data_IF_843046698555
#
_entry.id   IF_843046698555
#
_cell.length_a   1.000
_cell.length_b   1.000
_cell.length_c   1.000
_cell.angle_alpha   90.00
_cell.angle_beta   90.00
_cell.angle_gamma   90.00
#
_symmetry.space_group_name_H-M   'P 1'
#
loop_
_entity.id
_entity.type
_entity.pdbx_description
1 polymer ?
#
# COMPACT_ATOMS: atom_id res chain seq x y z
N UNK A 1 -25.55 -85.41 -22.16
CA UNK A 1 -25.16 -86.20 -20.43
C UNK A 1 -24.16 -84.89 -19.76
N UNK A 2 -24.37 -84.59 -19.12
CA UNK A 2 -23.52 -84.44 -17.95
C UNK A 2 -22.01 -83.43 -18.21
N UNK A 3 -22.11 -81.85 -18.60
CA UNK A 3 -21.47 -80.66 -17.33
C UNK A 3 -20.02 -81.10 -16.91
N UNK A 4 -19.75 -79.40 -17.08
CA UNK A 4 -18.84 -78.97 -16.11
C UNK A 4 -18.55 -77.81 -16.49
N UNK A 5 -18.61 -76.81 -16.11
CA UNK A 5 -18.19 -74.93 -16.24
C UNK A 5 -17.05 -74.82 -16.09
N UNK A 6 -16.32 -73.79 -16.86
CA UNK A 6 -15.40 -73.26 -16.55
C UNK A 6 -15.30 -72.01 -17.27
N UNK A 7 -15.78 -70.75 -16.71
CA UNK A 7 -16.13 -69.42 -17.30
C UNK A 7 -14.68 -68.89 -17.82
N UNK A 8 -14.30 -68.67 -18.74
CA UNK A 8 -13.20 -67.61 -19.47
C UNK A 8 -13.90 -66.22 -18.78
N UNK A 9 -12.85 -65.31 -18.18
CA UNK A 9 -13.10 -64.02 -18.35
C UNK A 9 -11.98 -63.09 -18.74
N UNK A 10 -12.50 -62.52 -20.16
CA UNK A 10 -11.06 -61.49 -20.67
C UNK A 10 -11.58 -60.30 -19.61
N UNK A 11 -9.96 -60.29 -19.84
CA UNK A 11 -9.71 -58.40 -18.93
C UNK A 11 -8.25 -57.91 -19.79
N UNK A 12 -8.85 -57.33 -20.94
CA UNK A 12 -7.84 -56.94 -21.97
C UNK A 12 -8.04 -55.47 -22.48
N UNK A 13 -8.90 -54.12 -21.83
CA UNK A 13 -9.23 -53.19 -21.88
C UNK A 13 -9.09 -52.36 -20.93
N UNK A 14 -7.86 -51.82 -20.36
CA UNK A 14 -7.71 -50.86 -18.97
C UNK A 14 -6.58 -50.41 -19.03
N UNK A 15 -5.71 -50.16 -19.98
CA UNK A 15 -4.89 -49.30 -19.93
C UNK A 15 -4.97 -48.29 -20.75
N UNK A 16 -5.29 -47.14 -21.13
CA UNK A 16 -5.33 -46.36 -22.64
C UNK A 16 -6.29 -45.30 -21.48
N UNK A 17 -7.33 -44.82 -21.03
CA UNK A 17 -7.43 -43.76 -20.49
C UNK A 17 -6.98 -43.22 -18.88
N UNK A 18 -6.30 -43.74 -18.72
CA UNK A 18 -5.45 -43.16 -17.50
C UNK A 18 -4.12 -41.95 -18.03
N UNK A 19 -4.39 -42.14 -19.44
CA UNK A 19 -2.98 -40.69 -19.65
C UNK A 19 -3.75 -39.17 -20.46
N UNK A 20 -4.54 -39.97 -20.96
CA UNK A 20 -5.44 -38.47 -21.62
C UNK A 20 -6.18 -37.42 -20.34
N UNK A 21 -6.03 -38.20 -19.29
CA UNK A 21 -7.16 -37.52 -18.32
C UNK A 21 -6.03 -36.48 -17.56
N UNK A 22 -4.68 -37.21 -17.33
CA UNK A 22 -3.12 -36.73 -16.64
C UNK A 22 -2.69 -35.24 -17.91
N UNK A 23 -2.86 -35.77 -19.30
CA UNK A 23 -2.51 -34.54 -20.35
C UNK A 23 -3.08 -33.50 -20.53
N UNK A 24 -4.72 -33.63 -20.22
CA UNK A 24 -5.75 -32.63 -19.96
C UNK A 24 -5.33 -31.92 -18.59
N UNK A 25 -5.16 -32.36 -17.93
CA UNK A 25 -4.61 -31.84 -16.36
C UNK A 25 -3.80 -30.49 -16.35
N UNK A 26 -2.56 -30.86 -18.04
CA UNK A 26 -1.53 -29.97 -17.62
C UNK A 26 -1.60 -29.38 -18.83
N UNK A 27 -2.54 -29.11 -19.46
CA UNK A 27 -3.14 -28.02 -20.66
C UNK A 27 -3.87 -27.25 -20.26
N UNK A 28 -4.00 -26.70 -18.98
CA UNK A 28 -5.26 -25.19 -18.58
C UNK A 28 -3.59 -25.15 -17.63
N UNK A 29 -3.68 -23.63 -17.97
CA UNK A 29 -2.88 -22.70 -16.97
C UNK A 29 -1.70 -22.19 -17.14
N UNK A 30 -0.87 -22.12 -17.94
CA UNK A 30 0.50 -21.78 -18.51
C UNK A 30 0.77 -20.24 -17.86
N UNK A 31 0.19 -20.28 -16.74
CA UNK A 31 0.77 -18.81 -15.93
C UNK A 31 1.43 -19.34 -14.65
N UNK A 32 2.92 -19.20 -15.06
CA UNK A 32 3.84 -19.54 -13.56
C UNK A 32 3.40 -18.69 -12.83
N UNK A 33 3.19 -19.37 -10.92
CA UNK A 33 2.98 -18.05 -10.16
C UNK A 33 4.03 -17.13 -10.24
N UNK A 34 3.51 -16.00 -10.28
CA UNK A 34 4.69 -14.59 -10.53
C UNK A 34 3.59 -13.71 -11.70
N UNK A 35 3.57 -14.47 -12.56
CA UNK A 35 3.00 -13.48 -13.73
C UNK A 35 1.56 -13.99 -14.03
N UNK A 36 0.72 -12.87 -14.93
CA UNK A 36 -0.68 -13.22 -15.04
C UNK A 36 -0.90 -11.85 -16.31
N UNK A 37 -2.05 -12.28 -17.36
CA UNK A 37 -2.32 -11.13 -17.69
C UNK A 37 -3.67 -10.13 -17.48
N UNK A 38 -3.48 -9.16 -17.37
CA UNK A 38 -4.82 -8.25 -16.90
C UNK A 38 -6.00 -8.83 -17.11
N UNK A 39 -6.35 -9.08 -18.06
CA UNK A 39 -7.43 -10.18 -18.97
C UNK A 39 -7.75 -11.29 -17.84
N UNK A 40 -6.64 -12.13 -17.65
CA UNK A 40 -6.84 -13.53 -17.01
C UNK A 40 -7.18 -13.30 -15.31
N UNK A 41 -6.81 -11.65 -14.97
CA UNK A 41 -7.23 -11.05 -13.47
C UNK A 41 -8.44 -10.40 -13.33
N UNK A 42 -8.91 -9.94 -14.16
CA UNK A 42 -10.31 -9.04 -14.18
C UNK A 42 -11.42 -10.19 -14.00
N UNK A 43 -12.41 -9.69 -13.02
CA UNK A 43 -13.52 -10.66 -12.32
C UNK A 43 -13.35 -11.23 -10.89
N UNK A 44 -11.78 -11.22 -10.79
CA UNK A 44 -11.42 -12.21 -9.71
C UNK A 44 -11.32 -11.08 -8.32
N UNK A 45 -11.41 -11.86 -7.18
CA UNK A 45 -11.60 -10.72 -6.17
C UNK A 45 -10.19 -10.54 -5.53
N UNK A 46 -10.14 -9.42 -4.80
CA UNK A 46 -8.95 -9.51 -4.00
C UNK A 46 -7.77 -10.32 -4.18
N UNK A 47 -8.47 -11.70 -2.79
CA UNK A 47 -7.75 -12.31 -2.59
C UNK A 47 -7.15 -13.50 -3.78
N UNK A 48 -8.11 -13.83 -4.74
CA UNK A 48 -7.78 -14.28 -6.06
C UNK A 48 -6.53 -13.54 -6.65
N UNK A 49 -6.95 -12.71 -6.98
CA UNK A 49 -5.84 -11.89 -7.55
C UNK A 49 -4.24 -12.41 -6.89
N UNK A 50 -4.16 -11.99 -5.69
CA UNK A 50 -2.99 -12.37 -4.82
C UNK A 50 -2.68 -13.68 -5.37
N UNK A 51 -3.54 -14.51 -4.89
CA UNK A 51 -3.08 -16.13 -5.35
C UNK A 51 -2.69 -16.53 -6.43
N UNK A 52 -3.30 -15.31 -7.58
CA UNK A 52 -3.14 -16.22 -8.63
C UNK A 52 -1.44 -15.73 -8.98
N UNK A 53 -1.09 -14.20 -8.51
CA UNK A 53 0.04 -13.94 -8.73
C UNK A 53 0.95 -14.56 -7.64
N UNK A 54 1.17 -14.81 -6.32
CA UNK A 54 1.82 -15.05 -5.57
C UNK A 54 2.08 -16.23 -5.15
N UNK A 55 1.17 -17.84 -5.34
CA UNK A 55 0.86 -18.53 -4.85
C UNK A 55 0.85 -18.86 -3.90
N UNK A 56 0.42 -17.78 -3.00
CA UNK A 56 -0.10 -18.03 -1.80
C UNK A 56 -1.22 -18.42 -1.48
N UNK A 57 -1.98 -19.14 -0.16
CA UNK A 57 -3.21 -19.34 -0.15
C UNK A 57 -3.84 -18.16 0.24
N UNK A 58 -5.33 -18.48 -0.73
CA UNK A 58 -6.05 -17.51 -0.86
C UNK A 58 -6.71 -17.21 0.36
N UNK A 59 -6.42 -17.12 1.74
CA UNK A 59 -6.93 -17.16 3.25
C UNK A 59 -6.79 -16.27 3.93
N UNK A 60 -5.34 -15.60 3.50
CA UNK A 60 -5.58 -14.16 4.47
C UNK A 60 -6.29 -13.09 3.47
N UNK A 61 -7.24 -12.01 4.39
CA UNK A 61 -7.53 -10.82 4.10
C UNK A 61 -6.85 -9.96 3.66
N UNK A 62 -6.83 -8.86 2.39
CA UNK A 62 -5.84 -7.84 2.08
C UNK A 62 -5.69 -6.44 3.07
N UNK A 63 -5.25 -5.98 3.14
CA UNK A 63 -5.43 -4.52 4.05
C UNK A 63 -6.67 -3.92 3.78
N UNK A 64 -6.58 -2.35 4.57
CA UNK A 64 -7.28 -1.79 4.08
C UNK A 64 -6.88 -1.27 3.19
N UNK A 65 -7.70 -1.21 1.57
CA UNK A 65 -7.33 -0.47 0.59
C UNK A 65 -7.46 1.13 0.44
N UNK A 66 -7.55 1.68 -0.51
CA UNK A 66 -8.09 3.11 -1.22
C UNK A 66 -9.59 3.29 -0.84
N UNK A 67 -10.00 3.17 -0.34
CA UNK A 67 -12.12 3.28 -0.89
C UNK A 67 -12.77 4.42 -0.82
N UNK A 68 -13.51 4.32 -1.98
CA UNK A 68 -14.05 5.79 -2.30
C UNK A 68 -15.50 4.86 -2.71
N UNK A 69 -16.46 5.91 -2.13
CA UNK A 69 -17.70 6.07 -2.28
C UNK A 69 -17.97 5.67 -3.98
N UNK A 70 -18.95 5.25 -4.36
CA UNK A 70 -19.44 4.85 -5.82
C UNK A 70 -21.12 4.74 -5.74
N UNK A 71 -21.62 4.50 -7.03
CA UNK A 71 -22.57 4.57 -7.29
C UNK A 71 -22.40 2.93 -7.29
N UNK A 72 -23.78 2.83 -5.76
CA UNK A 72 -24.08 0.92 -5.62
C UNK A 72 -23.27 1.01 -4.47
N UNK A 73 -21.90 1.36 -4.27
CA UNK A 73 -20.77 0.21 -2.70
C UNK A 73 -19.70 1.38 -2.95
N UNK A 74 -18.93 0.71 -2.53
CA UNK A 74 -17.59 1.44 -2.54
C UNK A 74 -16.50 0.66 -3.42
N UNK A 75 -15.95 1.38 -4.20
CA UNK A 75 -14.78 1.36 -5.09
C UNK A 75 -13.24 1.29 -4.43
N UNK A 76 -12.68 0.21 -4.03
CA UNK A 76 -11.71 -0.16 -3.57
C UNK A 76 -10.28 -0.51 -4.34
N UNK A 77 -9.33 0.53 -4.21
CA UNK A 77 -7.88 0.68 -5.17
C UNK A 77 -6.66 0.00 -3.93
N UNK A 78 -6.25 -0.81 -4.77
CA UNK A 78 -4.75 -1.16 -4.40
C UNK A 78 -3.72 -1.41 -5.10
N UNK A 79 -2.49 -0.66 -4.65
CA UNK A 79 -1.06 -0.67 -5.26
C UNK A 79 -0.70 -2.36 -5.22
N UNK A 80 -0.34 -3.25 -6.65
CA UNK A 80 -0.18 -4.33 -6.56
C UNK A 80 0.99 -4.54 -5.28
N UNK A 81 1.98 -3.76 -4.81
CA UNK A 81 3.01 -4.03 -3.79
C UNK A 81 2.05 -4.24 -2.44
N UNK A 82 1.21 -3.20 -1.88
CA UNK A 82 0.54 -3.49 -0.72
C UNK A 82 -0.58 -4.79 -0.59
N UNK A 83 -1.19 -5.08 -2.14
CA UNK A 83 -2.39 -6.35 -2.30
C UNK A 83 -1.01 -7.66 -2.67
N UNK A 84 -0.13 -7.90 -2.57
CA UNK A 84 0.61 -9.16 -2.59
C UNK A 84 1.49 -9.43 -1.75
N UNK A 85 1.95 -8.05 -0.69
CA UNK A 85 2.68 -8.51 0.82
C UNK A 85 1.45 -8.99 1.80
N UNK A 86 2.54 -9.82 2.23
CA UNK A 86 1.63 -10.29 3.95
C UNK A 86 1.45 -9.35 4.74
N UNK A 87 0.04 -9.05 5.23
CA UNK A 87 0.11 -7.99 6.64
C UNK A 87 0.52 -8.78 7.67
N UNK A 88 0.64 -10.17 7.87
CA UNK A 88 1.07 -10.81 8.92
C UNK A 88 2.67 -10.03 8.82
N UNK A 89 3.22 -10.87 8.36
CA UNK A 89 5.03 -9.71 7.91
C UNK A 89 4.90 -8.26 8.33
N UNK A 90 4.09 -7.76 7.30
CA UNK A 90 4.15 -6.07 7.75
C UNK A 90 3.80 -5.72 9.15
N UNK A 91 3.01 -6.63 9.51
CA UNK A 91 2.75 -6.20 11.11
C UNK A 91 3.96 -6.65 11.95
N UNK A 92 4.63 -7.57 12.08
CA UNK A 92 5.47 -8.44 12.56
C UNK A 92 7.06 -7.21 12.39
N UNK A 93 7.33 -7.38 10.94
CA UNK A 93 8.24 -5.95 10.61
C UNK A 93 8.02 -4.81 11.45
N UNK A 94 6.66 -3.73 11.52
CA UNK A 94 6.69 -2.99 12.22
C UNK A 94 6.77 -3.38 13.63
N UNK A 95 6.45 -3.96 14.51
CA UNK A 95 6.91 -4.04 15.58
C UNK A 95 8.20 -4.57 16.15
N UNK A 96 8.88 -5.21 15.28
CA UNK A 96 10.52 -5.40 15.30
C UNK A 96 11.26 -4.21 14.99
N UNK A 97 10.97 -3.46 13.98
CA UNK A 97 11.49 -2.17 13.79
C UNK A 97 10.98 -0.72 15.57
N UNK A 98 10.06 -0.79 15.76
CA UNK A 98 9.31 -0.28 16.64
C UNK A 98 10.05 -0.67 18.49
N UNK A 99 10.31 -1.61 18.51
CA UNK A 99 10.35 -2.19 19.97
C UNK A 99 11.50 -3.05 19.89
N UNK A 100 11.95 -3.73 18.79
CA UNK A 100 13.10 -4.97 18.50
C UNK A 100 12.44 -6.31 18.93
N UNK A 101 11.15 -6.20 19.16
CA UNK A 101 10.59 -7.15 19.89
C UNK A 101 9.64 -7.95 18.47
N UNK A 102 9.30 -9.10 18.57
CA UNK A 102 9.40 -10.30 17.34
C UNK A 102 10.00 -10.24 16.17
N UNK A 103 10.94 -11.39 15.46
CA UNK A 103 11.54 -11.30 14.91
C UNK A 103 10.88 -11.62 13.26
N UNK A 104 11.57 -10.72 12.31
CA UNK A 104 10.57 -10.98 11.02
C UNK A 104 10.68 -12.29 11.28
N UNK A 105 9.84 -13.02 10.23
CA UNK A 105 9.24 -14.60 10.22
C UNK A 105 10.43 -14.50 8.88
N UNK A 106 11.60 -15.53 8.49
CA UNK A 106 12.53 -15.70 8.33
C UNK A 106 12.43 -16.67 6.75
N UNK A 107 10.55 -17.06 7.13
CA UNK A 107 10.19 -18.05 5.91
C UNK A 107 8.87 -17.13 5.23
N UNK A 108 8.70 -15.70 5.79
CA UNK A 108 7.44 -15.12 5.11
C UNK A 108 8.29 -14.58 3.48
N UNK A 109 7.50 -14.90 2.68
CA UNK A 109 7.91 -14.02 1.23
C UNK A 109 8.38 -12.85 1.15
N UNK A 110 9.26 -12.26 0.59
CA UNK A 110 9.19 -11.01 0.54
C UNK A 110 8.84 -10.56 -1.28
N UNK A 111 7.30 -9.88 -1.60
CA UNK A 111 6.95 -10.06 -2.78
C UNK A 111 7.73 -8.71 -3.77
N UNK A 112 7.87 -8.74 -4.67
CA UNK A 112 8.35 -7.06 -5.20
C UNK A 112 7.20 -7.12 -6.70
N UNK A 113 6.38 -6.34 -7.28
CA UNK A 113 5.84 -6.26 -7.82
C UNK A 113 6.76 -5.48 -9.34
N UNK A 114 6.24 -6.12 -10.12
CA UNK A 114 7.03 -5.23 -11.79
C UNK A 114 5.93 -5.53 -12.80
N UNK A 115 5.64 -4.78 -13.53
CA UNK A 115 5.18 -4.74 -15.14
C UNK A 115 5.89 -5.39 -15.76
N UNK A 116 5.61 -6.21 -16.32
CA UNK A 116 6.27 -7.21 -17.52
C UNK A 116 5.88 -6.94 -18.54
N UNK A 117 6.12 -5.70 -19.06
CA UNK A 117 6.72 -5.72 -20.39
C UNK A 117 7.81 -5.82 -20.81
N UNK A 118 7.86 -6.50 -21.95
CA UNK A 118 8.52 -6.56 -23.39
C UNK A 118 9.91 -5.67 -22.49
N UNK A 119 11.49 -6.25 -23.77
CA UNK A 119 12.76 -5.20 -22.97
C UNK A 119 12.65 -3.72 -22.35
N UNK A 120 11.54 -2.88 -22.32
CA UNK A 120 11.79 -1.37 -22.13
C UNK A 120 11.92 -1.01 -20.38
N UNK A 121 12.33 -0.30 -20.84
CA UNK A 121 12.99 0.30 -19.11
C UNK A 121 11.88 0.12 -18.44
N UNK A 122 12.08 -0.58 -16.65
CA UNK A 122 11.46 -0.64 -15.78
C UNK A 122 10.63 0.22 -15.66
N UNK A 123 9.70 0.83 -15.71
CA UNK A 123 8.26 1.77 -15.10
C UNK A 123 8.23 2.26 -14.29
N UNK A 124 8.98 2.76 -13.40
CA UNK A 124 8.60 3.57 -12.02
C UNK A 124 7.24 3.95 -11.34
N UNK A 125 7.13 2.84 -10.80
CA UNK A 125 6.13 2.99 -10.19
C UNK A 125 4.45 1.47 -9.86
N UNK A 126 4.40 1.51 -8.80
CA UNK A 126 3.18 0.52 -8.81
C UNK A 126 1.93 0.41 -9.71
N UNK A 127 1.45 -0.16 -10.09
CA UNK A 127 0.00 -0.65 -10.65
C UNK A 127 -1.11 -0.59 -10.08
N UNK A 128 -2.15 0.46 -10.08
CA UNK A 128 -3.06 0.27 -9.17
C UNK A 128 -3.92 -0.70 -9.65
N UNK A 129 -4.63 -1.74 -8.92
CA UNK A 129 -5.99 -2.48 -9.11
C UNK A 129 -7.22 -1.93 -8.62
N UNK A 130 -8.08 -1.77 -9.55
CA UNK A 130 -9.32 -0.88 -8.87
C UNK A 130 -10.53 -2.44 -9.18
N UNK A 131 -10.88 -2.35 -7.72
CA UNK A 131 -11.61 -3.69 -6.74
C UNK A 131 -13.42 -2.52 -7.43
N UNK A 132 -14.51 -2.99 -8.17
CA UNK A 132 -15.75 -2.46 -8.30
C UNK A 132 -16.45 -3.41 -7.89
N UNK A 133 -17.34 -3.76 -6.49
CA UNK A 133 -18.33 -4.90 -5.60
C UNK A 133 -17.32 -5.85 -5.57
N UNK A 134 -16.36 -6.10 -4.97
CA UNK A 134 -15.40 -6.75 -4.25
C UNK A 134 -14.75 -7.75 -5.69
N UNK A 135 -14.43 -6.99 -6.85
CA UNK A 135 -13.93 -7.59 -8.01
C UNK A 135 -12.56 -6.97 -8.65
N UNK A 136 -12.15 -7.43 -9.13
CA UNK A 136 -10.98 -6.41 -10.28
C UNK A 136 -11.78 -6.23 -11.45
N UNK A 137 -12.04 -4.80 -11.66
CA UNK A 137 -12.84 -4.17 -12.53
C UNK A 137 -11.65 -3.52 -13.67
N UNK A 138 -10.21 -2.91 -13.01
CA UNK A 138 -9.09 -2.70 -13.74
C UNK A 138 -8.24 -2.89 -13.46
N UNK A 139 -7.05 -2.33 -14.27
CA UNK A 139 -5.43 -2.17 -13.83
C UNK A 139 -5.09 -0.92 -14.44
N UNK A 140 -4.44 -0.05 -13.21
CA UNK A 140 -4.36 1.31 -14.00
C UNK A 140 -2.60 1.27 -13.86
N UNK A 141 -2.52 1.85 -14.40
CA UNK A 141 -0.82 2.75 -15.10
C UNK A 141 -0.03 3.43 -13.69
N UNK A 142 0.67 2.90 -12.93
CA UNK A 142 0.89 4.05 -12.17
C UNK A 142 0.97 5.66 -12.24
N UNK A 143 0.24 6.53 -11.26
CA UNK A 143 -0.01 7.81 -12.01
C UNK A 143 1.44 8.06 -12.37
N UNK A 144 2.07 8.32 -13.66
CA UNK A 144 3.44 8.93 -14.19
C UNK A 144 3.33 10.25 -13.31
N UNK A 145 3.81 10.59 -12.37
CA UNK A 145 4.24 12.37 -11.48
C UNK A 145 4.82 12.56 -12.84
N UNK A 146 3.98 13.66 -12.87
CA UNK A 146 4.97 14.45 -14.26
C UNK A 146 6.31 14.94 -14.11
N UNK A 147 6.95 14.77 -15.31
CA UNK A 147 8.72 14.96 -14.83
C UNK A 147 8.87 16.25 -14.51
N UNK A 148 9.40 16.03 -12.86
CA UNK A 148 10.17 17.14 -12.53
C UNK A 148 10.88 17.94 -12.84
N UNK A 149 10.68 19.32 -12.61
CA UNK A 149 11.58 20.18 -13.50
C UNK A 149 12.72 19.44 -12.92
N UNK A 150 14.23 19.38 -13.42
CA UNK A 150 15.96 19.34 -13.19
C UNK A 150 16.14 20.17 -11.88
N UNK A 151 16.57 19.56 -11.48
CA UNK A 151 17.24 20.08 -9.73
C UNK A 151 18.05 21.48 -10.15
N UNK A 152 18.23 22.42 -9.07
CA UNK A 152 18.80 23.45 -9.52
C UNK A 152 20.27 22.95 -9.04
N UNK A 153 21.48 23.63 -9.15
CA UNK A 153 22.36 22.99 -8.94
C UNK A 153 22.43 23.79 -7.06
N UNK A 154 23.35 22.46 -6.84
CA UNK A 154 23.92 22.30 -5.10
C UNK A 154 24.53 23.50 -4.45
N UNK A 155 24.52 24.16 -5.16
CA UNK A 155 25.35 25.97 -5.01
C UNK A 155 24.18 26.77 -4.47
N UNK A 156 23.16 26.52 -5.17
CA UNK A 156 21.93 27.15 -5.14
C UNK A 156 21.29 26.55 -4.09
N UNK A 157 21.78 26.32 -2.36
CA UNK A 157 21.60 25.49 -1.95
C UNK A 157 19.73 25.56 -0.95
N UNK A 158 19.25 26.75 -1.06
CA UNK A 158 17.97 27.27 -0.60
C UNK A 158 17.29 26.83 -1.63
N UNK A 159 16.97 26.76 -3.27
CA UNK A 159 16.69 26.64 -4.46
C UNK A 159 16.66 24.74 -4.43
N UNK A 160 17.73 24.09 -4.25
CA UNK A 160 17.81 22.96 -4.32
C UNK A 160 17.22 22.28 -3.02
N UNK A 161 17.19 22.87 -1.63
CA UNK A 161 16.31 22.20 -0.36
C UNK A 161 14.88 22.59 -0.78
N UNK A 162 14.29 23.55 -1.48
CA UNK A 162 12.88 23.70 -1.94
C UNK A 162 12.72 22.66 -2.81
N UNK A 163 13.10 22.11 -3.96
CA UNK A 163 13.40 21.61 -5.14
C UNK A 163 13.28 20.01 -4.79
N UNK A 164 14.15 19.54 -3.26
CA UNK A 164 14.08 18.13 -3.05
C UNK A 164 12.99 17.86 -2.35
N UNK A 165 12.36 19.09 -1.66
CA UNK A 165 11.04 19.34 -0.80
C UNK A 165 9.28 19.26 -1.52
N UNK A 166 9.67 19.86 -3.00
CA UNK A 166 8.58 19.27 -3.81
C UNK A 166 8.16 18.12 -4.08
N UNK A 167 6.63 17.84 -3.54
CA UNK A 167 5.73 16.70 -3.73
C UNK A 167 5.68 16.70 -5.23
N UNK A 168 5.33 15.70 -5.73
CA UNK A 168 4.52 15.63 -7.19
C UNK A 168 2.75 15.91 -6.68
N UNK A 169 2.11 16.57 -7.94
CA UNK A 169 1.20 16.60 -7.24
C UNK A 169 0.30 15.59 -8.65
N UNK A 170 -0.14 14.53 -7.62
CA UNK A 170 -1.04 13.43 -7.83
C UNK A 170 -2.29 13.47 -8.56
N UNK A 171 -3.20 13.18 -8.88
CA UNK A 171 -4.41 12.66 -9.71
C UNK A 171 -5.56 12.94 -8.67
N UNK A 172 -5.30 13.08 -6.86
CA UNK A 172 -5.99 13.17 -6.45
C UNK A 172 -6.01 15.07 -6.14
N UNK A 173 -5.22 15.92 -6.48
CA UNK A 173 -5.36 17.34 -6.11
C UNK A 173 -6.30 17.63 -7.79
N UNK A 174 -7.45 18.63 -6.97
CA UNK A 174 -8.35 19.05 -7.91
C UNK A 174 -7.98 20.06 -8.53
N UNK A 175 -6.94 21.14 -7.43
CA UNK A 175 -7.26 22.71 -8.08
C UNK A 175 -5.86 22.84 -6.88
N UNK A 176 -5.83 24.62 -6.85
CA UNK A 176 -5.21 25.00 -6.59
C UNK A 176 -5.72 25.47 -4.80
N UNK A 177 -5.03 25.26 -3.84
CA UNK A 177 -5.51 25.17 -2.56
C UNK A 177 -7.05 24.16 -2.25
N UNK A 178 -7.22 23.17 -2.63
CA UNK A 178 -8.25 22.44 -2.40
C UNK A 178 -7.49 21.43 -2.01
N UNK A 179 -8.34 20.20 -0.82
CA UNK A 179 -8.33 19.53 -0.34
C UNK A 179 -7.77 18.43 -0.87
N UNK A 180 -7.50 17.31 -0.85
CA UNK A 180 -7.68 16.10 -1.69
C UNK A 180 -8.83 16.02 -2.18
N UNK A 181 -9.44 15.63 -3.29
CA UNK A 181 -10.40 14.68 -3.68
C UNK A 181 -11.75 15.34 -3.63
N UNK A 182 -11.39 17.20 -3.34
CA UNK A 182 -12.52 17.73 -3.15
C UNK A 182 -13.37 18.19 -4.48
N UNK A 183 -12.88 17.63 -5.84
CA UNK A 183 -13.99 17.73 -6.98
C UNK A 183 -14.43 16.27 -7.23
N UNK A 184 -14.95 15.31 -5.83
CA UNK A 184 -15.35 13.82 -5.79
C UNK A 184 -14.99 13.14 -6.87
N UNK A 185 -16.11 12.86 -7.41
CA UNK A 185 -15.53 11.66 -8.88
C UNK A 185 -14.78 12.04 -9.64
N UNK A 186 -14.25 13.35 -9.96
CA UNK A 186 -13.67 14.15 -11.01
C UNK A 186 -11.92 13.48 -11.28
N UNK A 187 -11.31 12.51 -10.05
CA UNK A 187 -10.17 11.84 -9.97
C UNK A 187 -10.45 10.71 -10.56
N UNK A 188 -10.98 10.03 -10.67
CA UNK A 188 -11.53 9.12 -11.43
C UNK A 188 -11.34 9.39 -13.02
N UNK A 189 -11.72 9.97 -13.81
CA UNK A 189 -11.75 10.51 -14.79
C UNK A 189 -10.08 10.43 -15.13
N UNK A 190 -9.17 11.10 -14.77
CA UNK A 190 -8.15 11.61 -14.71
C UNK A 190 -7.24 10.21 -14.36
N UNK A 191 -7.57 9.47 -13.38
CA UNK A 191 -6.81 8.12 -12.93
C UNK A 191 -6.93 6.85 -13.89
N UNK A 192 -8.30 6.83 -14.18
CA UNK A 192 -8.76 5.66 -15.06
C UNK A 192 -8.42 5.97 -16.45
N UNK A 193 -8.21 7.50 -16.76
CA UNK A 193 -7.49 7.35 -18.62
C UNK A 193 -6.22 6.73 -18.91
N UNK A 194 -5.51 6.24 -17.95
CA UNK A 194 -4.07 5.49 -17.98
C UNK A 194 -4.60 3.90 -17.64
N UNK A 195 -5.50 3.23 -17.53
CA UNK A 195 -5.92 1.82 -17.74
C UNK A 195 -5.33 0.94 -18.61
N UNK A 196 -4.58 -0.24 -18.07
CA UNK A 196 -3.63 -1.01 -18.88
C UNK A 196 -5.04 -1.98 -19.78
N UNK A 197 -4.33 -2.43 -20.88
CA UNK A 197 -5.06 -2.92 -21.59
C UNK A 197 -5.15 -4.78 -20.99
N UNK A 198 -6.07 -5.27 -21.56
CA UNK A 198 -6.12 -6.76 -21.33
C UNK A 198 -4.79 -7.57 -21.73
N UNK A 199 -4.28 -7.32 -22.60
CA UNK A 199 -3.16 -8.31 -23.10
C UNK A 199 -2.21 -7.82 -22.14
N UNK A 200 -1.79 -6.42 -21.54
CA UNK A 200 -0.39 -6.41 -20.71
C UNK A 200 -0.39 -7.55 -19.26
N UNK A 201 1.07 -7.57 -19.29
CA UNK A 201 1.40 -8.73 -17.99
C UNK A 201 1.51 -8.30 -17.06
N UNK A 202 1.17 -8.57 -15.57
CA UNK A 202 1.65 -8.40 -14.04
C UNK A 202 2.38 -9.07 -13.85
N UNK A 203 3.47 -8.93 -13.29
CA UNK A 203 4.57 -9.85 -12.56
C UNK A 203 4.68 -9.70 -11.03
N UNK A 204 4.92 -9.96 -10.27
CA UNK A 204 5.36 -10.86 -8.88
C UNK A 204 6.18 -11.68 -8.53
N UNK A 205 7.54 -11.00 -8.44
CA UNK A 205 8.67 -11.84 -7.73
C UNK A 205 8.73 -11.93 -6.25
N UNK A 206 8.19 -12.97 -5.88
CA UNK A 206 8.79 -13.33 -4.39
C UNK A 206 9.26 -14.20 -3.45
N UNK A 207 10.74 -14.17 -3.03
CA UNK A 207 11.58 -14.40 -2.51
C UNK A 207 11.62 -14.17 -0.87
N UNK A 208 12.48 -15.54 -0.17
CA UNK A 208 12.75 -15.43 0.91
C UNK A 208 13.31 -13.74 1.22
N UNK A 209 13.37 -13.57 2.36
CA UNK A 209 14.21 -12.22 3.10
C UNK A 209 15.32 -12.89 3.15
N UNK A 210 16.77 -12.24 2.40
CA UNK A 210 17.82 -12.28 2.85
C UNK A 210 18.56 -12.26 4.23
N UNK A 211 19.04 -13.28 4.50
CA UNK A 211 19.58 -13.87 5.24
C UNK A 211 20.25 -12.31 5.93
N UNK A 212 19.80 -12.43 7.27
CA UNK A 212 20.34 -11.32 8.23
C UNK A 212 21.92 -11.69 8.02
N UNK A 213 22.86 -10.51 8.36
CA UNK A 213 24.15 -10.60 8.71
C UNK A 213 24.64 -10.57 9.65
N UNK A 214 25.51 -11.78 10.06
CA UNK A 214 25.30 -12.04 11.37
C UNK A 214 25.89 -10.83 12.47
N UNK A 215 25.32 -10.15 12.90
CA UNK A 215 26.05 -9.81 13.75
C UNK A 215 27.49 -10.17 14.73
N UNK A 216 28.64 -10.82 13.62
CA UNK A 216 29.71 -10.78 14.17
C UNK A 216 29.76 -9.77 15.28
N UNK A 217 29.83 -10.43 16.91
CA UNK A 217 30.56 -9.77 17.74
C UNK A 217 32.00 -9.25 17.33
N UNK A 218 32.55 -8.01 17.53
CA UNK A 218 34.34 -8.36 16.64
C UNK A 218 34.74 -9.00 17.52
N UNK A 219 35.58 -9.39 17.06
CA UNK A 219 36.84 -10.12 18.40
C UNK A 219 37.85 -9.59 18.73
N UNK A 220 38.11 -8.00 18.18
CA UNK A 220 38.71 -6.97 19.10
C UNK A 220 38.13 -5.94 18.85
N UNK A 221 37.92 -4.65 20.13
CA UNK A 221 37.79 -3.40 20.02
C UNK A 221 38.14 -3.01 18.74
N UNK A 222 37.40 -2.62 18.03
CA UNK A 222 37.36 -1.65 16.99
C UNK A 222 37.43 0.03 16.73
N UNK A 223 38.62 0.87 16.40
CA UNK A 223 38.65 2.29 17.22
C UNK A 223 37.03 2.38 16.48
N UNK A 224 36.75 3.24 17.26
CA UNK A 224 35.12 4.03 16.79
C UNK A 224 35.35 4.95 15.05
N UNK A 225 34.57 4.59 14.46
CA UNK A 225 34.50 5.07 13.10
C UNK A 225 33.19 6.04 13.38
N UNK A 226 33.34 6.63 11.93
CA UNK A 226 32.27 7.44 11.42
C UNK A 226 30.51 7.35 11.66
N UNK A 227 30.52 5.76 11.80
CA UNK A 227 28.91 5.31 12.09
C UNK A 227 29.16 4.98 13.13
N UNK A 228 29.89 5.13 14.12
CA UNK A 228 29.90 4.66 15.74
C UNK A 228 29.81 6.12 15.99
N UNK A 229 30.49 7.29 15.24
CA UNK A 229 30.57 8.53 16.06
C UNK A 229 28.92 8.88 15.46
N UNK A 230 28.17 8.58 14.53
CA UNK A 230 26.42 8.86 13.95
C UNK A 230 25.64 8.28 15.39
N UNK A 231 26.39 6.89 15.54
CA UNK A 231 25.37 5.91 16.38
C UNK A 231 25.50 7.13 18.52
N UNK A 232 26.69 7.45 18.54
CA UNK A 232 26.88 8.62 19.54
C UNK A 232 25.96 9.37 19.27
N UNK A 233 25.86 10.23 18.38
CA UNK A 233 25.38 11.56 17.90
C UNK A 233 23.68 12.12 17.99
N UNK A 234 22.96 9.79 18.40
CA UNK A 234 21.56 9.47 18.25
C UNK A 234 21.20 9.54 19.64
N UNK A 235 22.74 9.55 20.94
CA UNK A 235 22.17 9.05 22.33
C UNK A 235 21.32 10.37 22.61
N UNK A 236 20.77 11.10 22.06
CA UNK A 236 20.19 12.25 23.02
C UNK A 236 18.96 11.77 22.27
N UNK A 237 18.78 10.81 21.10
CA UNK A 237 17.50 10.23 20.80
C UNK A 237 17.11 8.90 21.53
N UNK A 238 18.42 8.35 21.91
CA UNK A 238 17.97 7.05 23.15
C UNK A 238 17.64 7.29 24.12
N UNK A 239 17.58 8.19 24.47
CA UNK A 239 16.92 8.76 26.10
C UNK A 239 15.27 9.25 25.59
N UNK A 240 15.12 9.73 24.39
CA UNK A 240 13.99 10.23 23.99
C UNK A 240 12.69 8.99 23.38
N UNK A 241 13.65 8.49 22.86
CA UNK A 241 12.62 7.21 22.11
C UNK A 241 11.65 6.36 22.90
N UNK A 242 12.30 5.41 24.15
CA UNK A 242 11.16 5.14 24.56
C UNK A 242 9.65 5.76 25.20
N UNK A 243 9.52 7.24 25.16
CA UNK A 243 8.57 7.96 25.66
C UNK A 243 7.98 8.08 24.04
N UNK A 244 8.74 8.78 23.09
CA UNK A 244 8.60 8.85 21.45
C UNK A 244 7.61 7.46 21.14
N UNK A 245 8.21 6.26 21.39
CA UNK A 245 7.52 4.72 21.07
C UNK A 245 6.37 4.82 21.98
N UNK A 246 6.17 5.24 23.08
CA UNK A 246 4.79 4.70 23.62
C UNK A 246 4.09 5.91 23.14
N UNK A 247 4.30 6.90 23.02
CA UNK A 247 3.31 7.72 22.18
C UNK A 247 2.57 7.36 20.86
N UNK A 248 3.82 6.76 20.13
CA UNK A 248 3.29 6.09 19.06
C UNK A 248 2.44 4.80 19.03
N UNK A 249 2.99 3.96 20.18
CA UNK A 249 2.16 3.14 20.32
C UNK A 249 0.36 3.69 20.69
N UNK A 250 0.41 4.58 21.54
CA UNK A 250 -1.02 4.78 21.91
C UNK A 250 -1.77 5.41 20.33
N UNK A 251 -0.82 6.31 20.14
CA UNK A 251 -1.98 6.66 18.82
C UNK A 251 -1.70 5.53 17.23
N UNK A 252 -0.91 4.46 17.62
CA UNK A 252 -1.73 3.12 16.86
C UNK A 252 -2.92 2.78 17.00
N UNK A 253 -2.90 2.61 18.76
CA UNK A 253 -4.07 1.98 18.95
C UNK A 253 -5.39 2.63 18.54
N UNK A 254 -5.58 3.91 19.66
CA UNK A 254 -6.44 4.60 19.14
C UNK A 254 -6.65 5.03 17.85
N UNK A 255 -5.98 5.20 17.23
CA UNK A 255 -6.17 5.29 15.44
C UNK A 255 -6.86 4.44 14.49
N UNK A 256 -6.32 2.97 14.90
CA UNK A 256 -6.79 1.96 14.30
C UNK A 256 -8.22 1.64 15.03
N UNK A 257 -8.43 1.47 15.94
CA UNK A 257 -9.97 1.43 16.73
C UNK A 257 -10.75 2.81 15.99
N UNK A 258 -10.39 4.47 15.84
CA UNK A 258 -11.23 4.81 14.85
C UNK A 258 -11.29 4.76 13.46
N UNK A 259 -10.39 4.23 12.98
CA UNK A 259 -10.60 3.99 11.56
C UNK A 259 -11.31 2.48 11.55
N UNK A 260 -11.59 1.55 12.35
CA UNK A 260 -11.74 0.34 12.27
C UNK A 260 -13.33 1.06 12.53
N UNK A 261 -14.07 1.74 12.99
CA UNK A 261 -15.11 2.24 13.54
C UNK A 261 -15.96 3.26 12.42
N UNK A 262 -15.13 3.34 11.35
CA UNK A 262 -15.25 4.19 9.84
C UNK A 262 -16.00 3.92 8.31
N UNK A 263 -17.19 3.39 7.98
CA UNK A 263 -16.89 2.93 7.00
C UNK A 263 -17.72 4.00 6.26
N UNK A 264 -16.96 3.84 4.61
CA UNK A 264 -17.77 4.66 3.19
C UNK A 264 -19.40 4.99 3.78
N UNK A 265 -19.81 5.57 3.18
CA UNK A 265 -21.29 6.14 3.28
C UNK A 265 -21.70 6.49 4.91
N UNK A 266 -20.51 6.18 5.54
CA UNK A 266 -21.08 6.30 7.52
C UNK A 266 -21.34 7.58 7.92
N UNK A 267 -22.35 8.11 8.35
CA UNK A 267 -22.52 9.82 8.47
C UNK A 267 -21.63 9.50 10.00
N UNK A 268 -20.72 10.80 10.35
CA UNK A 268 -19.99 10.63 11.35
C UNK A 268 -20.94 10.99 12.67
N UNK A 269 -20.72 10.81 13.64
CA UNK A 269 -21.63 10.42 15.02
C UNK A 269 -21.77 12.16 15.27
N UNK A 270 -20.85 12.91 15.10
CA UNK A 270 -20.91 14.53 15.43
C UNK A 270 -20.38 15.17 14.51
N UNK A 271 -20.61 16.54 14.17
CA UNK A 271 -20.38 17.39 13.29
C UNK A 271 -18.71 16.90 13.19
N UNK A 272 -17.70 17.51 11.79
CA UNK A 272 -16.74 17.09 11.86
C UNK A 272 -15.70 17.74 12.39
N UNK A 273 -15.78 19.14 12.97
CA UNK A 273 -14.88 20.02 13.92
C UNK A 273 -14.80 19.30 15.56
N UNK A 274 -16.36 19.31 15.68
CA UNK A 274 -16.36 18.47 17.17
C UNK A 274 -16.03 16.96 17.29
N UNK A 275 -15.80 16.47 16.50
CA UNK A 275 -15.32 14.70 16.23
C UNK A 275 -13.48 14.53 16.52
N UNK A 276 -13.17 15.79 15.42
CA UNK A 276 -11.72 15.87 15.21
C UNK A 276 -11.11 16.68 16.71
N UNK A 277 -12.08 16.97 18.04
CA UNK A 277 -11.53 17.27 19.00
C UNK A 277 -10.88 16.40 20.07
N UNK A 278 -11.14 14.95 19.78
CA UNK A 278 -10.41 13.74 20.48
C UNK A 278 -8.75 13.95 19.78
N UNK A 279 -7.67 13.53 20.61
CA UNK A 279 -6.15 13.07 20.79
C UNK A 279 -6.66 12.10 19.44
N UNK A 280 -5.47 12.47 18.84
CA UNK A 280 -4.61 12.24 17.27
C UNK A 280 -5.85 12.21 15.80
N UNK A 281 -6.67 13.23 15.91
CA UNK A 281 -7.44 13.38 15.27
C UNK A 281 -7.31 14.90 14.69
N UNK A 282 -7.32 15.30 13.34
CA UNK A 282 -7.28 16.81 13.07
C UNK A 282 -8.66 16.92 11.69
N UNK A 283 -8.82 18.16 11.75
CA UNK A 283 -9.91 18.21 10.90
C UNK A 283 -9.11 19.69 10.14
N UNK A 284 -9.49 19.41 8.59
CA UNK A 284 -9.44 19.99 7.62
C UNK A 284 -10.60 20.39 6.79
N UNK A 285 -11.08 21.76 7.17
CA UNK A 285 -12.13 22.41 6.18
C UNK A 285 -11.00 23.06 5.36
N UNK A 286 -12.57 22.48 3.88
CA UNK A 286 -12.55 22.68 2.74
C UNK A 286 -12.80 24.46 2.85
N UNK A 287 -12.78 25.34 1.52
CA UNK A 287 -13.26 26.34 1.29
C UNK A 287 -14.78 26.22 0.55
N UNK A 288 -14.73 25.11 0.00
CA UNK A 288 -15.87 23.80 0.04
C UNK A 288 -17.07 23.79 0.45
N UNK A 289 -17.77 24.37 1.14
CA UNK A 289 -19.01 24.53 2.25
C UNK A 289 -19.58 22.70 1.92
N UNK A 290 -19.56 21.87 3.31
CA UNK A 290 -19.59 20.37 3.54
C UNK A 290 -18.43 19.49 3.57
N UNK A 291 -17.07 20.24 2.77
CA UNK A 291 -15.99 19.40 2.91
C UNK A 291 -15.05 19.67 3.27
N UNK A 292 -14.51 18.26 3.87
CA UNK A 292 -13.13 18.44 4.47
C UNK A 292 -11.97 16.92 4.35
N UNK A 293 -11.53 17.31 5.03
CA UNK A 293 -10.44 16.14 5.53
C UNK A 293 -9.97 15.76 6.84
N UNK A 294 -10.36 14.69 7.38
CA UNK A 294 -9.87 14.21 8.51
C UNK A 294 -9.04 13.18 8.89
N UNK A 295 -7.90 13.61 9.19
CA UNK A 295 -6.59 12.88 9.48
C UNK A 295 -6.79 12.16 10.53
N UNK A 296 -6.48 10.94 11.20
CA UNK A 296 -6.16 10.05 11.98
C UNK A 296 -4.45 9.50 12.26
N UNK A 297 -4.35 9.74 13.43
CA UNK A 297 -2.39 9.57 13.78
C UNK A 297 -2.65 7.85 13.72
N UNK A 298 -1.77 7.25 13.02
CA UNK A 298 -1.15 6.15 13.41
C UNK A 298 -0.31 6.10 14.23
N UNK A 299 0.37 6.86 14.50
CA UNK A 299 1.58 6.82 15.62
C UNK A 299 3.17 6.26 14.10
N UNK A 300 3.81 5.12 14.48
CA UNK A 300 4.36 5.01 13.58
C UNK A 300 4.15 3.87 13.35
N UNK A 301 3.95 3.76 11.69
CA UNK A 301 3.11 2.63 11.00
C UNK A 301 4.80 1.82 10.07
N UNK A 302 4.80 1.90 8.84
CA UNK A 302 5.51 1.08 7.98
C UNK A 302 7.29 1.11 8.27
N UNK A 303 7.47 2.08 8.30
CA UNK A 303 8.96 2.98 8.34
C UNK A 303 10.32 2.79 9.00
N UNK A 304 9.82 3.86 10.03
CA UNK A 304 10.88 4.67 10.48
C UNK A 304 10.88 4.61 12.46
N UNK A 305 11.67 4.22 12.67
CA UNK A 305 11.91 4.55 14.04
C UNK A 305 12.73 6.21 14.58
N UNK A 306 13.87 6.29 13.57
CA UNK A 306 14.54 7.11 14.22
C UNK A 306 14.50 9.09 13.67
N UNK A 307 12.91 8.69 13.27
CA UNK A 307 12.27 9.98 12.90
C UNK A 307 11.36 10.25 13.65
N UNK A 308 10.83 11.90 14.10
CA UNK A 308 9.76 12.40 14.30
C UNK A 308 8.18 12.53 13.50
N UNK A 309 8.44 11.24 13.00
CA UNK A 309 7.19 11.23 11.86
C UNK A 309 6.35 10.43 12.20
N UNK A 310 5.15 10.48 12.03
CA UNK A 310 3.79 9.87 12.14
C UNK A 310 3.37 9.53 10.55
N UNK A 311 2.80 8.19 10.83
CA UNK A 311 1.86 7.64 9.67
C UNK A 311 0.17 8.53 9.79
N UNK A 312 -0.16 8.85 9.04
CA UNK A 312 -1.80 9.22 8.81
C UNK A 312 -2.54 8.86 7.85
N UNK A 313 -3.65 8.29 8.22
CA UNK A 313 -4.77 8.08 7.18
C UNK A 313 -5.52 9.46 6.99
N UNK A 314 -6.06 9.71 5.71
CA UNK A 314 -6.53 10.57 5.12
C UNK A 314 -8.09 10.22 5.37
N UNK A 315 -9.52 10.63 5.80
CA UNK A 315 -10.36 10.62 5.48
C UNK A 315 -11.41 11.61 5.22
N UNK A 316 -12.02 11.44 3.67
CA UNK A 316 -12.63 12.86 3.13
C UNK A 316 -13.89 12.68 3.65
N UNK A 317 -14.61 13.85 3.85
CA UNK A 317 -15.91 14.16 4.53
C UNK A 317 -16.73 14.98 4.07
N UNK A 318 -17.95 14.69 3.00
CA UNK A 318 -19.05 15.67 2.83
C UNK A 318 -20.23 15.30 3.24
N UNK A 319 -20.61 16.51 3.81
CA UNK A 319 -22.11 16.84 4.31
C UNK A 319 -22.02 16.21 5.73
N UNK A 320 -20.91 15.76 6.28
CA UNK A 320 -20.59 14.85 7.26
C UNK A 320 -20.87 13.49 7.58
N UNK A 321 -20.77 12.88 6.01
CA UNK A 321 -20.94 11.52 5.10
C UNK A 321 -19.47 11.35 4.94
N UNK A 322 -18.73 10.34 5.71
CA UNK A 322 -17.41 9.46 4.88
C UNK A 322 -17.70 9.22 3.43
N UNK A 323 -16.81 9.82 2.67
CA UNK A 323 -16.72 9.87 1.02
C UNK A 323 -15.48 9.21 0.80
N UNK A 324 -15.08 9.09 1.12
CA UNK A 324 -13.51 8.23 0.77
C UNK A 324 -12.60 8.12 1.91
N UNK A 325 -11.54 6.87 2.26
CA UNK A 325 -10.93 6.31 3.14
C UNK A 325 -9.32 6.44 2.63
N UNK A 326 -8.34 6.63 2.84
CA UNK A 326 -7.26 6.35 1.94
C UNK A 326 -5.90 6.19 3.37
N UNK A 327 -5.23 4.83 3.00
CA UNK A 327 -4.52 3.96 4.32
C UNK A 327 -3.38 5.04 4.34
N UNK A 328 -2.71 4.75 5.13
CA UNK A 328 -0.75 5.21 5.35
C UNK A 328 0.03 4.60 4.15
N UNK A 329 -0.02 5.24 2.74
CA UNK A 329 0.73 5.01 1.74
C UNK A 329 0.08 3.60 1.05
N UNK A 330 0.34 3.45 -0.18
CA UNK A 330 -0.46 2.51 -0.72
C UNK A 330 -1.23 3.29 -1.94
N UNK A 331 -2.07 2.84 -2.33
CA UNK A 331 -3.35 3.73 -3.39
C UNK A 331 -3.96 4.76 -2.69
N UNK A 332 -4.05 6.34 -3.24
CA UNK A 332 -4.71 7.01 -3.01
C UNK A 332 -4.04 8.52 -2.13
N UNK A 333 -4.70 9.29 -1.75
CA UNK A 333 -3.82 10.48 -1.63
C UNK A 333 -3.33 9.88 -0.19
N UNK A 334 -1.79 10.89 -0.09
CA UNK A 334 -1.13 10.68 1.16
C UNK A 334 -0.78 12.05 2.02
N UNK A 335 -1.03 11.90 3.59
CA UNK A 335 -1.11 13.28 4.23
C UNK A 335 -0.07 13.91 3.79
N UNK A 336 1.02 13.82 3.46
CA UNK A 336 2.19 14.85 2.70
C UNK A 336 1.36 15.95 1.43
N UNK A 337 0.09 15.69 1.14
CA UNK A 337 -0.59 16.28 0.10
C UNK A 337 -1.26 17.63 0.83
N UNK A 338 -1.20 17.40 2.33
CA UNK A 338 -1.68 18.36 3.08
C UNK A 338 -0.43 19.46 3.02
N UNK A 339 -0.02 19.55 2.94
CA UNK A 339 2.08 20.13 3.04
C UNK A 339 2.22 20.86 2.15
N UNK A 340 1.51 20.57 0.43
CA UNK A 340 2.11 21.37 -0.52
C UNK A 340 0.20 21.70 -1.18
N UNK A 341 1.00 22.76 -2.20
CA UNK A 341 -0.34 22.93 -3.11
C UNK A 341 -0.11 22.60 -3.97
N UNK A 342 -1.32 22.64 -5.30
CA UNK A 342 -1.18 21.92 -6.24
C UNK A 342 0.11 22.11 -7.44
N UNK A 343 0.87 23.01 -7.04
CA UNK A 343 1.86 22.94 -7.60
C UNK A 343 3.25 22.06 -7.22
N UNK A 344 2.83 21.41 -6.31
CA UNK A 344 3.41 20.66 -5.12
C UNK A 344 4.80 21.39 -4.19
N UNK A 345 4.41 22.76 -4.48
CA UNK A 345 5.01 23.80 -3.34
C UNK A 345 4.73 23.80 -2.31
N UNK A 346 4.89 24.48 -1.38
CA UNK A 346 4.52 24.48 0.04
C UNK A 346 4.32 26.00 -0.12
N UNK A 347 3.49 26.63 -0.67
CA UNK A 347 3.05 27.88 -0.39
C UNK A 347 2.10 27.92 0.67
N UNK A 348 1.33 27.51 1.05
CA UNK A 348 0.59 27.39 2.07
C UNK A 348 0.35 26.07 2.92
N UNK A 349 1.53 25.78 3.88
CA UNK A 349 0.94 24.72 4.64
C UNK A 349 0.02 24.16 5.42
N UNK A 350 -0.74 23.49 5.32
CA UNK A 350 -1.41 23.37 6.44
C UNK A 350 -1.34 23.13 7.92
N UNK A 351 -1.93 23.16 9.09
CA UNK A 351 -1.50 23.07 10.53
C UNK A 351 -1.27 21.21 10.19
N UNK A 352 0.07 20.93 11.24
CA UNK A 352 0.19 19.73 11.08
C UNK A 352 1.96 19.29 10.06
N UNK A 353 1.71 20.52 9.24
CA UNK A 353 3.01 20.17 8.28
C UNK A 353 4.39 20.91 9.00
N UNK A 354 5.08 19.82 8.60
CA UNK A 354 6.53 20.57 8.74
C UNK A 354 7.52 20.12 7.63
N UNK A 355 8.84 20.82 7.84
CA UNK A 355 10.30 20.75 6.81
C UNK A 355 9.31 20.62 5.53
N UNK A 356 7.91 21.24 4.88
CA UNK A 356 7.64 21.78 3.61
C UNK A 356 7.01 20.25 2.97
N UNK A 357 7.22 19.39 3.49
CA UNK A 357 6.46 18.23 3.13
C UNK A 357 5.84 16.99 3.59
N UNK A 358 6.04 17.14 5.05
CA UNK A 358 5.66 15.65 6.42
C UNK A 358 4.82 16.26 6.75
N UNK A 359 3.63 15.45 7.39
CA UNK A 359 2.62 15.92 8.17
C UNK A 359 2.52 15.18 9.38
N UNK A 360 2.45 15.88 10.59
CA UNK A 360 1.68 15.51 11.65
C UNK A 360 0.24 15.46 11.71
N UNK A 361 -0.66 14.95 11.86
CA UNK A 361 -2.17 15.28 12.84
C UNK A 361 -1.75 16.00 14.10
#
# INVERSE_FOLDING_TARGET
>A
MLSSQGWTWEAGMGLRIGLAAALALLAVDGAWAGEAAVGDLIGLTPVEVRARLTGAPARTPPPRGFEVAGDGGADVYFTLDDLVADPGALRRQAAWRTYGAEAPDPEAPVCRSRLASEPRDLAIGDPVLAFRDGRLAAVLRPVRDRARAPAPPMAERKAYERWVRQRRAGPFLAGFGQLPLEDGAGFLARWEAARLQTSERLSVDCAPPPPRPAIARPARRRPLDESDMQGLALLPFAVKLPAMNRDRARARDQGAQTLAGLAIGQRLPQDPETFARRDGLRWHASARSGYGVLTIDLGGWKSRNLSDKRDAVLVGVENGVVSWISPPGGAGPDAGLLCVDAEGLAGTPRPGCWGWGNYRP
#
